data_IF_464435698147
#
_entry.id   IF_464435698147
#
_cell.length_a   1.000
_cell.length_b   1.000
_cell.length_c   1.000
_cell.angle_alpha   90.00
_cell.angle_beta   90.00
_cell.angle_gamma   90.00
#
_symmetry.space_group_name_H-M   'P 1'
#
loop_
_entity.id
_entity.type
_entity.pdbx_description
1 polymer ?
#
# COMPACT_ATOMS: atom_id res chain seq x y z
N UNK A 1 -0.42 9.48 -5.84
CA UNK A 1 -1.58 10.55 -4.71
C UNK A 1 -0.80 10.65 -3.89
N UNK A 2 -0.20 10.50 -3.40
CA UNK A 2 0.68 11.69 -2.13
C UNK A 2 0.97 12.70 -2.14
N UNK A 3 1.25 13.24 -3.59
CA UNK A 3 1.40 14.69 -4.11
C UNK A 3 0.50 15.32 -4.24
N UNK A 4 -0.84 14.53 -4.52
CA UNK A 4 -2.29 15.33 -4.99
C UNK A 4 -2.39 15.74 -3.44
N UNK A 5 -2.73 14.51 -2.41
CA UNK A 5 -3.30 14.94 -1.26
C UNK A 5 -2.34 15.67 -0.54
N UNK A 6 -0.85 15.82 -0.46
CA UNK A 6 -0.21 17.13 0.09
C UNK A 6 -0.61 17.97 -0.75
N UNK A 7 -0.61 18.58 -1.88
CA UNK A 7 -1.26 19.65 -2.52
C UNK A 7 -2.09 19.96 -2.24
N UNK A 8 -3.71 19.13 -2.36
CA UNK A 8 -5.26 19.49 -1.82
C UNK A 8 -4.92 19.67 -0.28
N UNK A 9 -4.09 19.39 0.74
CA UNK A 9 -4.01 19.43 2.35
C UNK A 9 -3.69 21.06 2.65
N UNK A 10 -2.25 21.33 1.34
CA UNK A 10 -1.39 22.34 2.01
C UNK A 10 -2.53 23.75 1.20
N UNK A 11 -3.30 23.52 0.63
CA UNK A 11 -4.63 24.40 0.26
C UNK A 11 -5.57 24.34 1.64
N UNK A 12 -5.92 23.62 2.00
CA UNK A 12 -6.90 22.99 3.38
C UNK A 12 -6.20 23.93 4.22
N UNK A 13 -5.06 23.31 4.55
CA UNK A 13 -4.70 23.85 5.63
C UNK A 13 -3.71 25.67 5.57
N UNK A 14 -3.55 25.93 4.56
CA UNK A 14 -3.13 27.07 4.42
C UNK A 14 -1.63 26.94 4.80
N UNK A 15 -0.92 25.57 4.84
CA UNK A 15 0.56 26.07 4.80
C UNK A 15 0.95 24.40 4.11
N UNK A 16 1.93 24.36 3.75
CA UNK A 16 3.41 23.83 3.35
C UNK A 16 2.80 21.91 3.81
N UNK A 17 1.97 21.19 2.99
CA UNK A 17 2.61 19.43 3.28
C UNK A 17 3.17 19.18 2.29
N UNK A 18 4.48 18.46 2.65
CA UNK A 18 5.30 17.77 1.91
C UNK A 18 4.72 16.71 1.62
N UNK A 19 5.42 16.18 0.11
CA UNK A 19 4.95 14.66 -0.02
C UNK A 19 6.32 13.73 -0.62
N UNK A 20 6.17 12.77 0.04
CA UNK A 20 7.47 11.93 -0.16
C UNK A 20 7.49 10.27 -0.57
N UNK A 21 8.05 9.28 -1.14
CA UNK A 21 7.59 8.21 -1.33
C UNK A 21 8.83 7.23 -0.31
N UNK A 22 8.46 6.15 -0.55
CA UNK A 22 8.97 4.70 -0.82
C UNK A 22 9.36 3.78 -1.72
N UNK A 23 11.17 3.63 -1.41
CA UNK A 23 10.85 2.73 -3.00
C UNK A 23 10.96 1.01 -2.49
N UNK A 24 10.42 0.14 -3.42
CA UNK A 24 10.63 -1.41 -2.60
C UNK A 24 11.66 -1.49 -3.26
N UNK A 25 12.34 -2.34 -2.53
CA UNK A 25 13.54 -3.13 -2.63
C UNK A 25 13.23 -4.40 -2.92
N UNK A 26 14.66 -5.41 -3.52
CA UNK A 26 14.63 -6.68 -4.08
C UNK A 26 14.22 -7.39 -3.18
N UNK A 27 13.89 -7.21 -1.27
CA UNK A 27 13.75 -8.09 -0.41
C UNK A 27 12.52 -7.75 0.14
N UNK A 28 11.69 -7.08 -1.44
CA UNK A 28 10.61 -6.95 -0.65
C UNK A 28 10.00 -5.32 0.43
N UNK A 29 11.25 -4.68 1.31
CA UNK A 29 10.76 -3.91 2.02
C UNK A 29 10.47 -2.60 1.37
N UNK A 30 10.05 -1.44 2.01
CA UNK A 30 10.06 -0.64 1.70
C UNK A 30 10.48 0.58 2.33
N UNK A 31 11.55 1.56 1.58
CA UNK A 31 12.86 2.27 2.22
C UNK A 31 12.65 3.87 1.61
N UNK A 32 12.99 4.83 2.53
CA UNK A 32 13.18 5.92 2.42
C UNK A 32 14.41 5.86 1.28
N UNK A 33 14.55 6.10 -0.13
CA UNK A 33 15.71 6.56 -0.62
C UNK A 33 16.25 8.23 -0.91
N UNK A 34 17.15 8.43 -1.60
CA UNK A 34 17.43 10.01 -1.57
C UNK A 34 17.03 11.22 -0.53
N UNK A 35 17.66 10.60 0.50
CA UNK A 35 17.38 11.41 1.97
C UNK A 35 16.14 11.80 2.35
N UNK A 36 14.74 11.36 1.69
CA UNK A 36 13.30 11.66 2.03
C UNK A 36 13.20 10.87 3.16
N UNK A 37 14.30 10.04 4.18
CA UNK A 37 13.93 10.22 5.63
C UNK A 37 13.84 11.27 5.95
N UNK A 38 14.63 12.35 5.92
CA UNK A 38 15.16 13.63 6.85
C UNK A 38 13.75 14.24 6.90
N UNK A 39 12.58 14.09 5.90
CA UNK A 39 11.63 14.86 5.56
C UNK A 39 10.47 14.09 6.64
N UNK A 40 10.85 12.79 6.85
CA UNK A 40 9.99 12.01 8.09
C UNK A 40 10.17 12.77 9.30
N UNK A 41 11.58 12.71 9.30
CA UNK A 41 11.94 12.48 10.91
C UNK A 41 11.24 13.52 12.00
N UNK A 42 10.66 12.94 12.89
CA UNK A 42 9.84 14.12 13.74
C UNK A 42 8.35 14.95 13.56
N UNK A 43 7.94 14.33 11.94
CA UNK A 43 6.81 14.94 11.22
C UNK A 43 5.97 13.85 11.81
N UNK A 44 4.52 14.79 11.46
CA UNK A 44 3.00 13.65 11.72
C UNK A 44 3.11 13.81 10.30
N UNK A 45 3.15 12.08 9.97
CA UNK A 45 2.80 11.59 8.77
C UNK A 45 1.59 10.94 8.59
N UNK A 46 1.12 11.32 7.54
CA UNK A 46 -0.48 10.45 6.79
C UNK A 46 0.40 9.44 5.50
N UNK A 47 -0.12 8.10 5.90
CA UNK A 47 0.24 7.33 4.75
C UNK A 47 -0.98 7.29 4.04
N UNK A 48 -0.46 6.96 2.54
CA UNK A 48 -1.68 7.23 1.57
C UNK A 48 -1.37 6.22 0.82
N UNK A 49 -1.85 5.02 0.45
CA UNK A 49 -2.20 3.98 -0.92
C UNK A 49 -3.08 4.32 -1.69
N UNK A 50 -2.95 3.36 -2.74
CA UNK A 50 -4.50 3.86 -4.05
C UNK A 50 -5.43 2.49 -3.81
N UNK A 51 -4.74 0.87 -3.63
CA UNK A 51 -5.58 -0.28 -3.35
C UNK A 51 -4.47 -1.02 -2.57
N UNK A 52 -5.49 -1.62 -1.38
CA UNK A 52 -5.07 -2.14 -0.27
C UNK A 52 -5.66 -3.72 -0.25
N UNK A 53 -4.72 -4.55 -0.65
CA UNK A 53 -5.24 -6.21 -0.83
C UNK A 53 -5.23 -7.06 0.15
N UNK A 54 -3.53 -7.02 1.10
CA UNK A 54 -2.94 -7.88 2.52
C UNK A 54 -2.99 -6.80 3.40
N UNK A 55 -2.84 -5.51 2.94
CA UNK A 55 -2.33 -4.74 4.37
C UNK A 55 -0.89 -4.74 4.04
N UNK A 56 -0.18 -5.21 3.52
CA UNK A 56 1.24 -5.70 3.95
C UNK A 56 2.26 -4.32 3.31
N UNK A 57 1.72 -3.96 2.35
CA UNK A 57 3.15 -3.14 1.67
C UNK A 57 2.72 -1.60 2.76
N UNK A 58 1.43 -1.30 3.30
CA UNK A 58 0.65 0.15 4.03
C UNK A 58 1.85 -0.08 4.84
N UNK A 59 1.49 -1.84 5.60
CA UNK A 59 2.76 -1.99 6.79
C UNK A 59 3.68 -1.51 6.74
N UNK A 60 4.55 -1.94 5.97
CA UNK A 60 5.78 -1.51 5.95
C UNK A 60 6.13 0.33 5.76
N UNK A 61 5.32 0.52 4.65
CA UNK A 61 5.64 2.17 4.51
C UNK A 61 5.46 2.69 6.33
N UNK A 62 4.55 2.16 6.85
CA UNK A 62 4.25 2.51 8.10
C UNK A 62 6.16 2.83 9.17
N UNK A 63 5.77 1.46 9.15
CA UNK A 63 7.64 0.67 9.41
C UNK A 63 8.34 1.65 9.31
N UNK A 64 8.76 1.98 8.09
CA UNK A 64 9.80 2.99 7.47
C UNK A 64 9.49 4.29 7.67
N UNK A 65 8.65 4.66 8.04
CA UNK A 65 8.21 6.16 8.77
C UNK A 65 8.55 5.88 10.33
N UNK A 66 8.72 5.07 10.58
CA UNK A 66 8.65 4.94 12.58
C UNK A 66 10.20 4.68 12.53
N UNK A 67 10.80 3.99 11.79
CA UNK A 67 12.17 3.74 11.36
C UNK A 67 13.06 5.00 11.55
N UNK A 68 12.30 5.82 10.73
CA UNK A 68 12.82 7.41 10.10
C UNK A 68 12.50 8.23 11.38
N UNK A 69 12.12 7.65 12.46
CA UNK A 69 11.57 8.72 13.53
C UNK A 69 10.72 9.36 13.54
N UNK A 70 9.33 9.28 12.62
CA UNK A 70 8.17 10.04 11.92
C UNK A 70 7.30 9.52 12.54
N UNK A 71 6.05 10.19 13.18
CA UNK A 71 4.62 9.73 13.62
C UNK A 71 3.90 9.58 12.49
N UNK A 72 3.09 8.29 12.54
CA UNK A 72 2.32 7.62 11.75
C UNK A 72 0.98 8.44 12.45
N UNK A 73 0.42 9.63 11.87
CA UNK A 73 -0.94 9.57 12.81
C UNK A 73 -2.29 9.36 12.09
N UNK A 74 -2.20 8.92 10.59
CA UNK A 74 -3.11 8.07 10.07
C UNK A 74 -2.51 7.21 8.50
N UNK A 75 -3.47 6.00 8.19
CA UNK A 75 -3.21 5.64 6.78
C UNK A 75 -4.36 5.39 6.24
N UNK A 76 -4.48 5.93 5.00
CA UNK A 76 -5.75 6.54 4.18
C UNK A 76 -5.78 5.48 2.98
N UNK A 77 -6.44 4.99 2.31
CA UNK A 77 -6.59 3.98 0.93
C UNK A 77 -7.72 4.19 0.01
N UNK A 78 -7.50 4.51 -1.20
CA UNK A 78 -8.37 4.33 -2.02
C UNK A 78 -9.88 3.48 -1.99
N UNK A 79 -9.49 2.44 -2.54
CA UNK A 79 -9.80 1.12 -2.04
C UNK A 79 -9.31 0.26 -1.52
N UNK A 80 -9.83 0.01 -0.09
CA UNK A 80 -9.75 -1.68 0.46
C UNK A 80 -10.55 -2.88 -0.11
N UNK A 81 -9.54 -4.00 -0.27
CA UNK A 81 -10.34 -5.38 -0.91
C UNK A 81 -10.96 -6.28 0.32
N UNK A 82 -10.42 -6.04 1.55
CA UNK A 82 -10.84 -6.64 2.55
C UNK A 82 -10.61 -6.09 3.81
N UNK A 83 -11.94 -5.52 4.33
CA UNK A 83 -12.55 -4.65 5.30
C UNK A 83 -12.62 -4.76 6.48
N UNK A 84 -13.00 -6.30 6.13
CA UNK A 84 -12.78 -7.21 7.36
C UNK A 84 -11.31 -7.64 8.31
N UNK A 85 -10.30 -7.99 7.50
CA UNK A 85 -9.02 -8.29 8.17
C UNK A 85 -8.39 -6.94 8.10
N UNK A 86 -8.57 -6.14 7.07
CA UNK A 86 -7.87 -5.05 6.84
C UNK A 86 -8.58 -3.98 7.92
N UNK A 87 -8.27 -3.43 8.99
CA UNK A 87 -8.74 -2.14 9.38
C UNK A 87 -7.81 -1.61 10.44
N UNK A 88 -8.33 -0.36 11.53
CA UNK A 88 -7.27 0.02 12.20
C UNK A 88 -6.60 -0.44 13.36
N UNK A 89 -7.35 -1.89 13.42
CA UNK A 89 -6.02 -3.26 14.79
C UNK A 89 -5.06 -3.73 13.70
N UNK A 90 -5.73 -4.15 12.34
CA UNK A 90 -3.97 -4.68 11.83
C UNK A 90 -3.38 -3.86 11.35
N UNK A 91 -3.69 -2.49 10.95
CA UNK A 91 -2.86 -1.40 10.49
C UNK A 91 -2.07 -0.92 11.83
N UNK A 92 -2.05 -1.14 12.99
CA UNK A 92 -1.58 -0.15 13.98
C UNK A 92 -1.77 1.14 14.13
N UNK A 93 -2.14 2.10 13.55
CA UNK A 93 -3.09 2.58 13.27
C UNK A 93 -4.10 3.33 12.82
N UNK A 94 -4.84 4.78 12.91
CA UNK A 94 -6.12 4.97 12.41
C UNK A 94 -6.32 4.54 10.90
N UNK A 95 -7.44 3.65 10.06
CA UNK A 95 -6.43 3.61 8.92
C UNK A 95 -8.39 3.77 8.46
N UNK A 96 -8.09 4.61 7.41
CA UNK A 96 -9.75 4.61 6.62
C UNK A 96 -9.47 4.30 5.64
N UNK A 97 -10.72 4.44 4.27
CA UNK A 97 -10.35 4.33 2.76
C UNK A 97 -11.86 4.58 2.04
N UNK A 98 -12.02 5.12 0.85
CA UNK A 98 -12.71 5.53 0.31
C UNK A 98 -13.93 4.58 -0.47
N UNK A 99 -13.72 3.74 -0.28
CA UNK A 99 -14.02 2.78 -1.11
C UNK A 99 -14.00 1.13 -1.19
N UNK A 100 -14.99 0.11 -0.89
CA UNK A 100 -14.57 -1.25 -0.81
C UNK A 100 -14.65 -1.80 -2.59
N UNK A 101 -13.94 -2.46 -2.84
CA UNK A 101 -14.01 -3.92 -3.95
C UNK A 101 -13.72 -4.83 -3.31
N UNK A 102 -14.58 -5.69 -3.11
CA UNK A 102 -14.94 -7.25 -2.70
C UNK A 102 -14.04 -7.85 -4.33
N UNK A 103 -12.91 -8.49 -4.07
CA UNK A 103 -12.87 -9.06 -4.69
C UNK A 103 -12.17 -10.52 -4.45
N UNK A 104 -12.64 -11.67 -4.79
CA UNK A 104 -12.51 -12.95 -4.19
C UNK A 104 -10.73 -12.88 -4.87
N UNK A 105 -9.98 -14.17 -3.67
CA UNK A 105 -8.45 -13.93 -4.08
C UNK A 105 -8.57 -15.44 -3.31
N UNK A 106 -7.78 -16.37 -4.17
CA UNK A 106 -7.66 -18.03 -3.71
C UNK A 106 -6.35 -18.00 -4.08
N UNK A 107 -5.76 -19.06 -2.93
CA UNK A 107 -4.61 -20.02 -3.05
C UNK A 107 -4.61 -20.69 -4.26
N UNK A 108 -3.49 -21.09 -4.87
CA UNK A 108 -3.61 -21.63 -6.14
C UNK A 108 -4.29 -22.63 -6.47
N UNK A 109 -4.41 -24.07 -4.94
CA UNK A 109 -4.61 -24.60 -5.17
C UNK A 109 -6.29 -24.98 -5.04
N UNK A 110 -6.49 -24.06 -4.35
CA UNK A 110 -8.33 -23.69 -4.44
C UNK A 110 -8.85 -22.68 -5.09
N UNK A 111 -7.98 -22.16 -6.41
CA UNK A 111 -8.38 -21.22 -7.16
C UNK A 111 -9.93 -21.95 -8.02
N UNK A 112 -10.73 -21.18 -8.17
CA UNK A 112 -12.09 -21.74 -9.09
C UNK A 112 -11.74 -21.01 -10.59
N UNK A 113 -11.22 -20.12 -10.75
CA UNK A 113 -11.07 -20.07 -12.14
C UNK A 113 -9.96 -21.31 -12.62
N UNK A 114 -8.73 -21.84 -11.92
CA UNK A 114 -7.71 -22.62 -12.32
C UNK A 114 -8.88 -24.38 -12.73
N UNK A 115 -10.05 -24.35 -11.71
CA UNK A 115 -10.76 -25.67 -11.86
C UNK A 115 -11.73 -25.76 -12.93
N UNK A 116 -11.89 -24.26 -13.36
CA UNK A 116 -12.99 -24.07 -14.65
C UNK A 116 -11.89 -23.83 -16.07
N UNK A 117 -11.00 -23.93 -15.75
CA UNK A 117 -10.08 -24.09 -17.13
C UNK A 117 -9.64 -22.86 -18.31
N UNK A 118 -9.89 -21.76 -16.95
CA UNK A 118 -9.48 -19.96 -17.48
C UNK A 118 -8.79 -20.12 -17.57
N UNK A 119 -7.68 -19.09 -18.92
CA UNK A 119 -6.32 -19.31 -18.93
C UNK A 119 -5.60 -18.21 -18.28
N UNK A 120 -4.51 -18.42 -18.01
CA UNK A 120 -4.00 -17.65 -17.11
C UNK A 120 -3.29 -16.23 -18.11
N UNK A 121 -3.61 -14.89 -17.86
CA UNK A 121 -3.49 -13.59 -18.98
C UNK A 121 -1.67 -13.89 -18.45
N UNK A 122 -1.01 -13.97 -19.81
CA UNK A 122 0.44 -13.88 -19.82
C UNK A 122 0.82 -12.31 -20.53
N UNK A 123 -0.14 -11.73 -21.08
CA UNK A 123 -0.20 -10.14 -21.06
C UNK A 123 -0.04 -9.25 -20.08
N UNK A 124 -0.58 -9.21 -19.71
CA UNK A 124 -0.73 -8.29 -18.34
C UNK A 124 -0.35 -8.88 -16.88
N UNK A 125 -0.16 -7.85 -15.77
CA UNK A 125 0.14 -8.62 -14.23
C UNK A 125 1.38 -9.93 -14.36
N UNK A 126 0.95 -10.67 -13.61
CA UNK A 126 2.70 -11.78 -13.55
C UNK A 126 2.15 -13.37 -13.73
N UNK A 127 1.35 -13.18 -14.76
CA UNK A 127 0.64 -14.41 -15.06
C UNK A 127 2.24 -15.30 -16.18
N UNK A 128 2.50 -14.59 -17.00
CA UNK A 128 3.75 -15.17 -17.45
C UNK A 128 4.90 -15.18 -16.90
N UNK A 129 5.30 -14.77 -15.57
CA UNK A 129 6.27 -15.08 -14.49
C UNK A 129 5.81 -16.31 -13.56
N UNK A 130 4.40 -16.38 -13.48
CA UNK A 130 3.84 -17.82 -12.20
C UNK A 130 4.09 -18.70 -13.74
N UNK A 131 3.60 -18.68 -14.60
CA UNK A 131 3.63 -19.97 -15.88
C UNK A 131 5.27 -20.46 -16.00
N UNK A 132 6.57 -19.74 -15.64
CA UNK A 132 7.95 -20.33 -15.94
C UNK A 132 8.52 -20.95 -14.81
N UNK A 133 7.74 -20.49 -13.64
CA UNK A 133 8.43 -21.23 -12.17
C UNK A 133 7.20 -22.40 -12.49
N UNK A 134 6.41 -22.65 -13.39
CA UNK A 134 5.54 -24.28 -13.20
C UNK A 134 6.43 -24.98 -14.42
N UNK A 135 7.37 -24.90 -14.96
CA UNK A 135 8.31 -25.47 -15.84
C UNK A 135 9.58 -25.96 -15.21
#
# INVERSE_FOLDING_TARGET
>A
LSQWTAHHLSILRGKEVLSVYTEKQPDKNQIFTRDYGQFVKGKNVLVVEDIVTTGGSVKKVIDSVLAEGGKVVAACAMVNKDPLNINPKFMGVPFDYLTVLGMDVWDEKDCLLCKEGVPINTTLGHGRAYLEKKK
#
